data_IF_308004325561
#
_entry.id   IF_308004325561
#
_cell.length_a   1.000
_cell.length_b   1.000
_cell.length_c   1.000
_cell.angle_alpha   90.00
_cell.angle_beta   90.00
_cell.angle_gamma   90.00
#
_symmetry.space_group_name_H-M   'P 1'
#
loop_
_entity.id
_entity.type
_entity.pdbx_description
1 polymer ?
#
# COMPACT_ATOMS: atom_id res chain seq x y z
N UNK A 1 40.32 43.27 -30.15
CA UNK A 1 39.61 42.00 -30.49
C UNK A 1 38.71 41.29 -29.65
N UNK A 2 37.68 40.73 -30.64
CA UNK A 2 36.23 40.20 -29.82
C UNK A 2 35.98 39.58 -28.79
N UNK A 3 34.97 39.79 -28.10
CA UNK A 3 34.53 39.27 -26.96
C UNK A 3 34.28 37.35 -27.10
N UNK A 4 33.67 36.95 -26.09
CA UNK A 4 32.68 36.12 -26.08
C UNK A 4 33.11 35.08 -24.54
N UNK A 5 31.75 35.81 -23.79
CA UNK A 5 31.58 34.98 -22.67
C UNK A 5 30.55 33.77 -23.03
N UNK A 6 31.11 32.66 -22.62
CA UNK A 6 30.35 31.17 -22.82
C UNK A 6 29.15 31.05 -21.61
N UNK A 7 28.23 31.88 -21.46
CA UNK A 7 26.86 31.12 -20.84
C UNK A 7 26.70 29.98 -21.35
N UNK A 8 27.08 28.73 -20.37
CA UNK A 8 26.53 27.33 -20.16
C UNK A 8 25.39 27.64 -19.65
N UNK A 9 24.44 27.62 -20.67
CA UNK A 9 22.69 27.29 -20.58
C UNK A 9 22.88 25.90 -19.78
N UNK A 10 22.08 26.05 -18.41
CA UNK A 10 21.75 24.69 -17.83
C UNK A 10 20.51 24.69 -18.18
N UNK A 11 19.97 24.02 -19.66
CA UNK A 11 18.73 23.73 -19.68
C UNK A 11 18.05 22.63 -19.26
N UNK A 12 17.57 22.56 -17.89
CA UNK A 12 17.15 21.39 -17.11
C UNK A 12 15.99 21.17 -17.56
N UNK A 13 15.21 20.78 -18.32
CA UNK A 13 13.99 20.86 -18.79
C UNK A 13 13.19 19.76 -17.48
N UNK A 14 12.86 20.33 -16.57
CA UNK A 14 12.40 19.49 -15.37
C UNK A 14 10.95 18.90 -16.19
N UNK A 15 10.98 17.54 -17.24
CA UNK A 15 9.95 16.86 -17.18
C UNK A 15 9.08 16.23 -15.48
N UNK A 16 7.57 16.68 -15.39
CA UNK A 16 7.00 16.73 -14.17
C UNK A 16 7.32 15.71 -13.56
N UNK A 17 7.59 15.13 -12.61
CA UNK A 17 7.20 14.59 -11.80
C UNK A 17 5.79 14.93 -11.51
N UNK A 18 4.77 13.74 -11.97
CA UNK A 18 3.22 14.09 -11.73
C UNK A 18 3.12 13.41 -10.28
N UNK A 19 3.44 14.86 -8.89
CA UNK A 19 2.67 14.72 -8.14
C UNK A 19 1.94 13.73 -7.39
N UNK A 20 2.35 13.01 -6.83
CA UNK A 20 1.48 12.00 -6.16
C UNK A 20 0.26 12.69 -5.71
N UNK A 21 -0.98 12.15 -6.37
CA UNK A 21 -2.77 12.69 -6.47
C UNK A 21 -2.71 11.79 -4.56
N UNK A 22 -3.20 12.82 -4.16
CA UNK A 22 -3.70 12.40 -2.55
C UNK A 22 -5.14 12.45 -2.95
N UNK A 23 -5.73 11.43 -2.40
CA UNK A 23 -7.17 11.12 -2.55
C UNK A 23 -7.99 10.89 -1.33
N UNK A 24 -8.62 11.98 -0.80
CA UNK A 24 -9.50 11.75 0.99
C UNK A 24 -10.43 11.67 0.17
N UNK A 25 -11.43 10.55 0.96
CA UNK A 25 -12.39 9.66 0.83
C UNK A 25 -12.99 10.49 2.18
N UNK A 26 -14.35 11.45 2.34
CA UNK A 26 -14.92 11.69 3.13
C UNK A 26 -15.86 10.72 3.61
N UNK A 27 -15.97 9.92 4.62
CA UNK A 27 -17.22 8.69 4.84
C UNK A 27 -18.46 9.56 6.17
N UNK A 28 -19.52 9.49 5.55
CA UNK A 28 -20.40 10.12 6.17
C UNK A 28 -21.43 9.04 7.39
N UNK A 29 -21.92 8.88 8.28
CA UNK A 29 -22.71 8.12 9.05
C UNK A 29 -20.94 7.65 10.55
N UNK A 30 -20.35 8.15 10.42
CA UNK A 30 -19.04 7.53 11.63
C UNK A 30 -19.05 8.18 12.78
N UNK A 31 -20.15 9.19 12.69
CA UNK A 31 -20.16 9.66 14.39
C UNK A 31 -20.08 9.21 15.35
N UNK A 32 -21.07 8.05 15.55
CA UNK A 32 -21.09 7.53 16.56
C UNK A 32 -20.22 6.04 16.78
N UNK A 33 -19.33 5.44 15.65
CA UNK A 33 -18.45 4.95 15.93
C UNK A 33 -16.95 5.65 16.74
N UNK A 34 -17.07 6.78 15.80
CA UNK A 34 -16.11 7.62 16.79
C UNK A 34 -16.06 8.23 17.78
N UNK A 35 -17.52 8.67 18.11
CA UNK A 35 -17.87 8.45 19.88
C UNK A 35 -17.93 7.27 20.94
N UNK A 36 -18.06 6.64 20.32
CA UNK A 36 -17.96 4.97 21.02
C UNK A 36 -16.19 4.87 21.06
N UNK A 37 -15.50 4.92 20.29
CA UNK A 37 -14.46 4.57 20.26
C UNK A 37 -13.20 5.59 21.39
N UNK A 38 -14.25 6.79 21.80
CA UNK A 38 -13.37 7.74 22.52
C UNK A 38 -14.11 7.39 23.99
N UNK A 39 -15.11 7.04 24.04
CA UNK A 39 -15.54 6.01 25.57
C UNK A 39 -14.99 5.06 26.14
N UNK A 40 -14.12 4.05 25.05
CA UNK A 40 -13.24 3.09 25.34
C UNK A 40 -11.66 3.69 25.98
N UNK A 41 -11.19 2.75 26.52
CA UNK A 41 -9.67 2.53 26.91
C UNK A 41 -9.28 2.43 25.73
N UNK A 42 -7.89 3.67 25.66
CA UNK A 42 -6.66 4.19 24.64
C UNK A 42 -6.43 2.94 23.70
N UNK A 43 -5.74 1.60 24.81
CA UNK A 43 -5.47 0.41 24.28
C UNK A 43 -6.37 -0.50 23.43
N UNK A 44 -7.90 -0.49 23.72
CA UNK A 44 -8.28 -0.72 23.09
C UNK A 44 -9.07 -0.33 21.59
N UNK A 45 -9.10 1.44 21.86
CA UNK A 45 -9.25 2.19 20.68
C UNK A 45 -8.44 2.38 19.93
N UNK A 46 -7.08 2.34 20.45
CA UNK A 46 -5.44 1.90 19.14
C UNK A 46 -5.83 0.68 18.56
N UNK A 47 -6.20 -0.36 19.31
CA UNK A 47 -5.87 -2.04 18.72
C UNK A 47 -7.28 -2.10 17.55
N UNK A 48 -8.03 -1.57 18.22
CA UNK A 48 -9.83 -1.99 17.34
C UNK A 48 -9.39 -0.98 15.99
N UNK A 49 -8.73 0.47 15.85
CA UNK A 49 -8.62 1.14 14.82
C UNK A 49 -7.30 0.04 13.67
N UNK A 50 -6.53 -0.27 14.50
CA UNK A 50 -5.27 -0.78 13.71
C UNK A 50 -6.06 -2.09 12.66
N UNK A 51 -6.79 -3.14 13.66
CA UNK A 51 -7.43 -4.28 13.11
C UNK A 51 -8.14 -3.35 11.61
N UNK A 52 -8.92 -2.62 11.94
CA UNK A 52 -9.90 -1.79 11.03
C UNK A 52 -9.40 -1.22 9.93
N UNK A 53 -8.20 -0.67 9.76
CA UNK A 53 -7.68 -0.11 9.05
C UNK A 53 -6.63 -1.39 8.22
N UNK A 54 -6.42 -2.75 8.76
CA UNK A 54 -5.77 -3.55 8.33
C UNK A 54 -6.66 -4.40 7.65
N UNK A 55 -8.23 -4.37 7.98
CA UNK A 55 -9.12 -5.28 7.46
C UNK A 55 -8.83 -3.90 5.82
N UNK A 56 -9.33 -3.19 5.86
CA UNK A 56 -9.64 -1.97 4.57
C UNK A 56 -8.12 -2.60 3.80
N UNK A 57 -7.10 -2.55 4.69
CA UNK A 57 -5.81 -2.73 3.41
C UNK A 57 -5.66 -3.80 3.02
N UNK A 58 -6.36 -4.85 3.67
CA UNK A 58 -6.16 -6.30 2.77
C UNK A 58 -6.84 -6.45 1.34
N UNK A 59 -8.42 -5.72 1.92
CA UNK A 59 -9.05 -5.69 0.72
C UNK A 59 -8.50 -4.98 -0.63
N UNK A 60 -7.13 -4.22 -0.99
CA UNK A 60 -6.48 -3.31 -1.62
C UNK A 60 -5.37 -4.26 -2.27
N UNK A 61 -4.80 -4.78 -0.78
CA UNK A 61 -3.26 -5.37 -1.33
C UNK A 61 -3.96 -6.93 -2.17
N UNK A 62 -5.30 -7.24 -1.97
CA UNK A 62 -5.75 -8.57 -2.52
C UNK A 62 -5.86 -8.40 -3.51
N UNK A 63 -6.76 -7.15 -4.41
CA UNK A 63 -6.91 -6.67 -5.04
C UNK A 63 -5.51 -6.87 -6.33
N UNK A 64 -4.70 -5.81 -5.51
CA UNK A 64 -3.26 -5.42 -6.06
C UNK A 64 -2.59 -6.29 -6.50
N UNK A 65 -2.56 -7.91 -6.15
CA UNK A 65 -2.11 -9.28 -6.18
C UNK A 65 -2.97 -9.97 -7.22
N UNK A 66 -4.27 -9.19 -7.40
CA UNK A 66 -5.10 -9.93 -8.95
C UNK A 66 -4.87 -9.65 -9.95
N UNK A 67 -4.77 -7.54 -9.96
CA UNK A 67 -4.35 -6.96 -11.02
C UNK A 67 -2.74 -7.12 -11.80
N UNK A 68 -1.71 -7.40 -10.50
CA UNK A 68 0.01 -7.59 -10.78
C UNK A 68 -0.21 -8.61 -12.28
N UNK A 69 1.34 -8.33 -12.54
CA UNK A 69 1.72 -9.04 -13.74
C UNK A 69 2.19 -10.19 -13.41
N UNK A 70 1.86 -11.45 -14.18
CA UNK A 70 2.72 -12.70 -14.01
C UNK A 70 3.31 -12.96 -15.41
N UNK A 71 5.11 -13.00 -15.32
CA UNK A 71 5.29 -13.78 -16.05
C UNK A 71 4.95 -15.06 -16.80
N UNK A 72 5.17 -15.35 -18.07
CA UNK A 72 4.59 -16.36 -18.85
C UNK A 72 5.22 -17.40 -18.49
N UNK A 73 6.94 -17.13 -18.60
CA UNK A 73 8.15 -18.16 -18.25
C UNK A 73 9.09 -17.77 -17.72
N UNK A 74 10.13 -18.13 -17.09
CA UNK A 74 11.18 -18.00 -16.38
C UNK A 74 12.26 -17.57 -17.31
N UNK A 75 12.54 -16.07 -17.64
CA UNK A 75 13.19 -15.49 -18.15
C UNK A 75 14.98 -15.29 -17.74
N UNK A 76 15.17 -16.64 -16.81
CA UNK A 76 16.68 -16.47 -17.08
C UNK A 76 16.77 -16.83 -15.46
N UNK A 77 18.37 -17.72 -15.14
CA UNK A 77 18.68 -18.12 -14.24
C UNK A 77 18.95 -16.45 -13.06
N UNK A 78 18.78 -14.98 -13.52
CA UNK A 78 19.16 -14.10 -12.96
C UNK A 78 17.97 -13.20 -12.76
N UNK A 79 16.70 -14.06 -13.23
CA UNK A 79 15.82 -12.95 -13.31
C UNK A 79 15.06 -13.65 -12.04
N UNK A 80 14.03 -13.15 -11.55
CA UNK A 80 12.90 -13.10 -10.30
C UNK A 80 12.23 -14.05 -11.16
N UNK A 81 11.77 -15.48 -10.50
CA UNK A 81 11.08 -16.31 -10.86
C UNK A 81 9.39 -15.83 -11.29
N UNK A 82 8.15 -16.79 -12.26
CA UNK A 82 6.95 -16.09 -12.60
C UNK A 82 6.39 -15.99 -11.01
N UNK A 83 5.78 -14.95 -11.43
CA UNK A 83 4.89 -14.59 -9.95
C UNK A 83 5.42 -14.02 -8.91
N UNK A 84 6.63 -13.40 -8.97
CA UNK A 84 7.51 -13.27 -7.75
C UNK A 84 6.85 -11.82 -7.63
N UNK A 85 6.16 -10.77 -8.05
CA UNK A 85 5.76 -9.80 -8.24
C UNK A 85 4.06 -9.66 -7.38
N UNK A 86 3.27 -10.88 -7.44
CA UNK A 86 2.26 -10.82 -6.86
C UNK A 86 2.54 -11.23 -4.96
N UNK A 87 3.59 -12.10 -5.17
CA UNK A 87 3.81 -12.54 -3.99
C UNK A 87 4.24 -11.64 -3.03
N UNK A 88 5.16 -10.79 -3.90
CA UNK A 88 5.96 -9.46 -3.06
C UNK A 88 4.56 -8.40 -2.77
N UNK A 89 3.80 -7.95 -2.98
CA UNK A 89 2.94 -7.08 -2.69
C UNK A 89 2.29 -7.81 -1.10
N UNK A 90 2.39 -6.56 -0.30
CA UNK A 90 1.95 -6.58 0.83
C UNK A 90 1.34 -5.35 1.36
N UNK A 91 1.05 -5.76 2.46
CA UNK A 91 0.39 -4.30 3.85
C UNK A 91 1.87 -4.25 4.77
N UNK A 92 2.09 -2.82 5.25
CA UNK A 92 3.19 -2.48 6.20
C UNK A 92 2.39 -1.85 6.66
N UNK A 93 2.33 -1.85 8.33
CA UNK A 93 2.09 -0.88 8.91
C UNK A 93 3.16 0.00 9.68
N UNK A 94 3.14 1.44 9.20
CA UNK A 94 3.92 2.34 9.92
C UNK A 94 3.90 2.86 11.36
N UNK A 95 3.96 2.41 12.00
CA UNK A 95 4.20 3.13 13.61
C UNK A 95 4.63 4.34 13.59
N UNK A 96 5.45 5.01 12.97
CA UNK A 96 6.22 6.28 13.23
C UNK A 96 4.60 7.28 12.32
N UNK A 97 3.89 6.59 11.79
CA UNK A 97 2.82 7.91 11.71
C UNK A 97 1.44 7.36 12.21
N UNK A 98 1.32 6.58 13.19
CA UNK A 98 0.23 6.57 13.49
C UNK A 98 0.11 6.57 15.41
N UNK A 99 -0.89 7.55 15.32
CA UNK A 99 -1.40 7.94 16.56
C UNK A 99 -2.41 6.98 17.08
N UNK A 100 -3.01 7.55 18.39
CA UNK A 100 -4.06 7.13 18.69
C UNK A 100 -5.45 7.37 17.90
N UNK A 101 -5.58 7.90 17.31
CA UNK A 101 -7.01 8.38 16.47
C UNK A 101 -6.58 7.91 14.83
N UNK A 102 -5.00 7.52 14.58
CA UNK A 102 -4.85 7.82 13.10
C UNK A 102 -3.83 6.36 13.11
N UNK A 103 -4.33 5.38 12.15
CA UNK A 103 -3.39 4.02 12.21
C UNK A 103 -2.88 3.98 10.55
N UNK A 104 -1.39 4.02 10.06
CA UNK A 104 -1.26 4.42 8.51
C UNK A 104 -0.44 2.63 8.16
N UNK A 105 -1.36 2.41 6.78
CA UNK A 105 -1.21 1.17 6.31
C UNK A 105 -0.38 1.44 5.60
N UNK A 106 0.74 1.06 4.35
CA UNK A 106 1.11 1.14 3.19
C UNK A 106 0.80 0.22 2.41
N UNK A 107 0.16 0.11 1.62
CA UNK A 107 0.08 -1.26 0.59
C UNK A 107 1.44 -1.40 -0.31
N UNK A 108 2.34 -1.82 -0.31
CA UNK A 108 3.78 -1.86 -1.14
C UNK A 108 3.92 -2.99 -1.73
N UNK A 109 5.56 -2.81 -2.22
CA UNK A 109 5.57 -4.30 -2.61
C UNK A 109 7.63 -4.63 -1.96
N UNK A 110 7.57 -5.91 -1.63
CA UNK A 110 9.14 -6.07 -0.95
C UNK A 110 9.76 -6.07 -2.21
N UNK A 111 11.05 -5.75 -2.27
CA UNK A 111 11.91 -5.63 -3.24
C UNK A 111 13.42 -5.42 -2.19
N UNK A 112 14.49 -6.00 -2.87
CA UNK A 112 16.14 -5.83 -2.58
C UNK A 112 16.43 -7.10 -1.87
N UNK A 113 17.96 -7.10 -1.76
CA UNK A 113 18.49 -7.85 -1.82
C UNK A 113 18.20 -9.65 -1.00
N UNK A 114 17.80 -8.36 0.19
CA UNK A 114 17.65 -9.76 1.57
C UNK A 114 16.30 -10.68 1.34
N UNK A 115 15.32 -9.69 0.28
CA UNK A 115 14.13 -11.28 -0.33
C UNK A 115 14.25 -12.11 -1.09
N UNK A 116 15.60 -12.49 -1.81
CA UNK A 116 16.01 -12.71 -2.95
C UNK A 116 16.09 -14.70 -2.48
N UNK A 117 16.41 -14.92 -1.38
CA UNK A 117 16.25 -15.93 -0.52
C UNK A 117 15.36 -16.53 -0.03
N UNK A 118 14.00 -15.53 -0.02
CA UNK A 118 12.47 -15.88 0.97
C UNK A 118 11.60 -16.17 0.50
N UNK A 119 11.34 -17.03 0.54
CA UNK A 119 10.12 -17.89 -0.44
C UNK A 119 10.02 -19.32 0.19
N UNK A 120 9.09 -20.22 0.02
CA UNK A 120 8.93 -21.01 0.37
C UNK A 120 9.39 -22.36 -0.71
N UNK A 121 9.90 -23.44 -0.40
CA UNK A 121 10.77 -24.64 -1.58
C UNK A 121 10.08 -24.62 -3.12
N UNK A 122 11.05 -24.23 -3.78
CA UNK A 122 10.79 -23.88 -5.27
C UNK A 122 10.09 -22.70 -6.11
N UNK A 123 10.24 -21.62 -4.96
CA UNK A 123 9.75 -20.00 -5.47
C UNK A 123 10.52 -19.28 -4.48
N UNK A 124 11.81 -19.66 -4.53
CA UNK A 124 12.84 -18.38 -3.53
C UNK A 124 12.60 -17.10 -3.21
N UNK A 125 12.39 -16.68 -4.20
CA UNK A 125 12.34 -15.03 -4.14
C UNK A 125 10.98 -14.12 -4.09
N UNK A 126 11.25 -13.25 -3.17
CA UNK A 126 10.03 -12.09 -3.13
C UNK A 126 10.92 -11.04 -3.30
N UNK A 127 11.64 -10.98 -3.87
CA UNK A 127 12.72 -9.81 -4.40
C UNK A 127 11.92 -8.78 -5.98
N UNK A 128 11.14 -8.37 -5.84
CA UNK A 128 10.23 -7.89 -7.07
C UNK A 128 10.40 -6.46 -6.82
N UNK A 129 12.29 -6.14 -7.34
CA UNK A 129 13.06 -5.12 -7.55
C UNK A 129 12.53 -4.43 -9.02
N UNK A 130 11.87 -5.09 -9.63
CA UNK A 130 10.95 -4.64 -10.93
C UNK A 130 10.34 -3.63 -10.86
N UNK A 131 9.16 -3.94 -9.88
CA UNK A 131 7.51 -3.48 -9.86
C UNK A 131 7.59 -2.10 -9.71
N UNK A 132 8.15 -1.00 -9.84
CA UNK A 132 8.32 0.75 -10.24
C UNK A 132 8.91 0.52 -11.70
N UNK A 133 9.12 -0.04 -12.40
CA UNK A 133 9.18 -0.07 -13.41
C UNK A 133 8.03 -0.96 -14.58
N UNK A 134 7.19 -1.50 -13.90
CA UNK A 134 5.92 -1.92 -14.29
C UNK A 134 4.75 -1.07 -13.96
N UNK A 135 4.78 -0.30 -12.71
CA UNK A 135 3.99 0.56 -12.28
C UNK A 135 3.82 1.83 -12.92
N UNK A 136 4.90 2.57 -13.18
CA UNK A 136 4.98 3.85 -13.80
C UNK A 136 5.35 3.77 -15.40
N UNK A 137 6.22 2.60 -15.87
CA UNK A 137 6.59 2.34 -17.17
C UNK A 137 8.25 2.96 -17.01
N UNK A 138 8.72 2.95 -18.34
CA UNK A 138 10.11 3.46 -18.44
C UNK A 138 10.08 3.85 -20.18
N UNK A 139 11.43 5.06 -20.14
CA UNK A 139 11.69 5.22 -21.50
C UNK A 139 11.20 4.33 -22.72
N UNK A 140 11.60 2.97 -22.43
CA UNK A 140 11.15 2.05 -23.51
C UNK A 140 10.28 0.42 -22.84
N UNK A 141 9.24 1.38 -22.41
CA UNK A 141 8.39 0.45 -21.84
C UNK A 141 6.90 0.83 -21.64
N UNK A 142 5.98 1.21 -21.68
CA UNK A 142 4.48 1.22 -21.47
C UNK A 142 3.99 0.98 -19.75
N UNK A 143 3.88 1.74 -18.88
CA UNK A 143 3.30 1.56 -18.02
C UNK A 143 2.21 0.32 -17.68
N UNK A 144 2.73 -0.83 -17.04
CA UNK A 144 1.15 -1.50 -16.15
C UNK A 144 0.97 -1.56 -14.96
N UNK A 145 0.18 -0.32 -14.46
CA UNK A 145 -0.07 -0.48 -13.01
C UNK A 145 -1.10 -1.63 -12.50
N UNK A 146 -0.98 -1.80 -11.32
CA UNK A 146 -1.44 -2.53 -10.90
C UNK A 146 -2.11 -1.71 -9.45
N UNK A 147 -1.47 -0.94 -8.66
CA UNK A 147 -1.41 -0.71 -6.94
C UNK A 147 -2.07 0.53 -7.35
N UNK A 148 -2.35 1.56 -8.12
CA UNK A 148 -3.12 2.17 -8.42
C UNK A 148 -4.79 2.27 -8.77
N UNK A 149 -4.74 1.04 -9.83
CA UNK A 149 -6.14 0.82 -10.09
C UNK A 149 -6.66 0.19 -9.47
N UNK A 150 -5.93 -1.04 -8.15
CA UNK A 150 -6.45 -1.20 -7.31
C UNK A 150 -6.68 -0.71 -6.06
N UNK A 151 -6.13 0.29 -5.54
CA UNK A 151 -6.87 1.36 -5.04
C UNK A 151 -8.45 1.76 -5.60
N UNK A 152 -7.97 2.35 -6.35
CA UNK A 152 -9.20 3.00 -7.17
C UNK A 152 -10.28 2.30 -7.28
N UNK A 153 -9.93 1.17 -7.70
CA UNK A 153 -11.18 -0.02 -8.28
C UNK A 153 -11.67 -0.08 -6.43
N UNK A 154 -11.36 -0.33 -5.37
CA UNK A 154 -11.68 -1.13 -4.13
C UNK A 154 -11.75 -0.01 -3.15
N UNK A 155 -11.37 1.08 -3.34
CA UNK A 155 -11.43 2.87 -2.14
C UNK A 155 -12.90 1.97 -1.31
N UNK A 156 -14.33 2.58 -2.45
CA UNK A 156 -15.53 2.43 -1.40
C UNK A 156 -15.97 0.75 -0.32
N UNK A 157 -15.31 -0.02 -1.08
CA UNK A 157 -14.68 -1.75 -0.79
C UNK A 157 -14.05 -1.58 0.97
N UNK A 158 -12.83 -1.25 0.55
CA UNK A 158 -12.23 -0.88 1.69
C UNK A 158 -12.60 0.01 3.12
N UNK A 159 -13.09 1.28 2.36
CA UNK A 159 -13.88 1.60 3.30
C UNK A 159 -15.12 0.83 4.35
N UNK A 160 -15.68 0.37 3.36
CA UNK A 160 -16.58 -0.48 4.05
C UNK A 160 -16.23 -1.86 5.08
N UNK A 161 -15.26 -2.44 4.42
CA UNK A 161 -14.65 -3.10 5.30
C UNK A 161 -13.42 -2.75 6.93
N UNK A 162 -13.23 -1.68 6.59
CA UNK A 162 -12.77 -0.58 8.04
C UNK A 162 -14.28 -0.95 9.07
N UNK A 163 -15.13 -0.15 8.10
CA UNK A 163 -16.74 0.00 9.05
C UNK A 163 -16.97 -0.95 9.32
N UNK A 164 -17.00 -2.20 9.00
CA UNK A 164 -17.79 -3.41 9.80
C UNK A 164 -16.99 -3.86 10.39
N UNK A 165 -15.52 -4.14 10.09
CA UNK A 165 -14.26 -4.42 11.47
C UNK A 165 -14.31 -3.84 12.45
N UNK A 166 -14.70 -2.41 12.31
CA UNK A 166 -14.42 -1.64 13.84
C UNK A 166 -15.86 -1.63 14.57
N UNK A 167 -16.88 -1.81 13.89
CA UNK A 167 -18.32 -2.02 14.62
C UNK A 167 -18.36 -3.52 15.24
N UNK A 168 -17.66 -5.02 14.47
CA UNK A 168 -17.13 -6.06 15.09
C UNK A 168 -16.53 -5.63 16.75
N UNK A 169 -15.19 -4.93 16.81
CA UNK A 169 -14.41 -4.80 17.29
C UNK A 169 -15.27 -3.98 18.65
N UNK A 170 -15.80 -3.33 18.43
CA UNK A 170 -16.41 -2.08 19.52
C UNK A 170 -16.91 -3.17 20.13
N UNK A 171 -17.90 -3.45 19.66
CA UNK A 171 -19.06 -4.77 19.97
C UNK A 171 -18.33 -6.03 20.69
N UNK A 172 -17.87 -5.99 20.58
CA UNK A 172 -16.62 -7.19 21.36
C UNK A 172 -15.80 -6.94 22.39
N UNK A 173 -15.29 -5.87 22.25
CA UNK A 173 -14.74 -5.20 23.53
C UNK A 173 -15.48 -4.88 24.55
N UNK A 174 -16.86 -4.01 24.09
CA UNK A 174 -18.30 -3.67 24.80
C UNK A 174 -18.70 -5.05 25.94
N UNK A 175 -18.42 -6.53 25.48
CA UNK A 175 -19.11 -7.27 25.73
C UNK A 175 -18.32 -7.78 26.76
N UNK A 176 -17.11 -7.43 26.24
CA UNK A 176 -15.81 -8.26 27.27
C UNK A 176 -15.84 -7.10 28.43
N UNK A 177 -16.09 -5.92 28.60
CA UNK A 177 -16.45 -4.70 29.50
C UNK A 177 -17.42 -5.09 30.26
N UNK A 178 -18.19 -5.76 30.24
CA UNK A 178 -19.85 -6.24 30.81
C UNK A 178 -19.47 -7.22 31.10
N UNK A 179 -18.44 -8.14 31.00
CA UNK A 179 -18.28 -9.46 31.57
C UNK A 179 -17.57 -9.46 33.15
N UNK A 180 -16.60 -8.34 33.32
CA UNK A 180 -15.98 -8.18 34.34
C UNK A 180 -16.65 -7.50 34.96
#
# INVERSE_FOLDING_TARGET
>A
MRMKSARRSSCWRRKGLTMAKHETVKVEGLAELAKALRELPDRVAKNGLRVSVYAGAKVIRDEARLRAPRAAQSLGPNQPPPGTLKRSVIMKHIPELSTLTRQTFFVTVRHGKKYLKQGKKGTLSQDAWYWRFLEFGTRKMRAQPFLRPALEAKRREAVQAMKDRLSDRIELETKALNRK
#
